data_IF_448986778433
#
_entry.id   IF_448986778433
#
_cell.length_a   1.000
_cell.length_b   1.000
_cell.length_c   1.000
_cell.angle_alpha   90.00
_cell.angle_beta   90.00
_cell.angle_gamma   90.00
#
_symmetry.space_group_name_H-M   'P 1'
#
loop_
_entity.id
_entity.type
_entity.pdbx_description
1 polymer ?
#
# COMPACT_ATOMS: atom_id res chain seq x y z
N UNK A 1 -61.30 -9.81 -33.99
CA UNK A 1 -59.93 -8.58 -33.22
C UNK A 1 -59.69 -8.37 -32.07
N UNK A 2 -60.81 -7.95 -31.22
CA UNK A 2 -60.57 -7.72 -30.00
C UNK A 2 -60.49 -8.89 -29.43
N UNK A 3 -61.20 -10.26 -29.10
CA UNK A 3 -60.73 -11.23 -28.81
C UNK A 3 -59.31 -11.51 -28.64
N UNK A 4 -58.84 -11.40 -29.41
CA UNK A 4 -57.00 -12.31 -30.01
C UNK A 4 -56.22 -10.99 -29.42
N UNK A 5 -56.35 -9.59 -29.70
CA UNK A 5 -55.63 -8.59 -28.23
C UNK A 5 -55.69 -9.00 -27.16
N UNK A 6 -56.86 -9.51 -26.14
CA UNK A 6 -56.65 -10.16 -25.04
C UNK A 6 -56.34 -11.20 -25.13
N UNK A 7 -56.21 -12.26 -25.55
CA UNK A 7 -55.27 -13.35 -25.84
C UNK A 7 -53.88 -13.34 -25.67
N UNK A 8 -53.53 -12.25 -26.43
CA UNK A 8 -51.90 -12.12 -26.64
C UNK A 8 -51.24 -11.18 -25.24
N UNK A 9 -52.22 -10.51 -24.36
CA UNK A 9 -51.83 -9.88 -23.38
C UNK A 9 -51.94 -10.49 -22.49
N UNK A 10 -52.63 -11.84 -22.43
CA UNK A 10 -52.67 -13.01 -21.48
C UNK A 10 -51.62 -13.96 -21.69
N UNK A 11 -50.62 -13.93 -22.81
CA UNK A 11 -49.56 -14.83 -23.00
C UNK A 11 -48.55 -14.14 -22.21
N UNK A 12 -48.23 -15.34 -21.32
CA UNK A 12 -46.77 -15.41 -20.44
C UNK A 12 -45.83 -15.22 -21.09
N UNK A 13 -45.22 -14.39 -21.71
CA UNK A 13 -43.70 -14.82 -22.36
C UNK A 13 -42.56 -14.95 -21.44
N UNK A 14 -42.77 -16.41 -21.57
CA UNK A 14 -41.28 -16.59 -20.51
C UNK A 14 -39.89 -16.25 -21.53
N UNK A 15 -39.23 -15.20 -20.44
CA UNK A 15 -38.08 -14.62 -21.40
C UNK A 15 -37.19 -16.12 -21.60
N UNK A 16 -37.27 -17.41 -21.66
CA UNK A 16 -35.83 -18.56 -21.30
C UNK A 16 -35.67 -18.63 -20.28
N UNK A 17 -34.96 -19.94 -19.58
CA UNK A 17 -33.98 -19.71 -18.57
C UNK A 17 -32.85 -18.67 -18.84
N UNK A 18 -33.25 -17.49 -18.13
CA UNK A 18 -32.14 -16.77 -17.70
C UNK A 18 -30.64 -17.06 -17.17
N UNK A 19 -31.10 -18.12 -16.80
CA UNK A 19 -29.87 -18.89 -16.13
C UNK A 19 -29.83 -20.48 -16.47
N UNK A 20 -30.06 -20.25 -17.97
CA UNK A 20 -29.74 -21.48 -18.66
C UNK A 20 -28.13 -21.52 -18.51
N UNK A 21 -27.23 -21.05 -18.61
CA UNK A 21 -25.71 -20.41 -18.82
C UNK A 21 -25.36 -20.62 -17.54
N UNK A 22 -26.14 -20.69 -16.38
CA UNK A 22 -25.64 -20.90 -15.00
C UNK A 22 -24.77 -22.05 -14.85
N UNK A 23 -23.34 -21.55 -14.85
CA UNK A 23 -22.51 -22.21 -14.27
C UNK A 23 -21.51 -21.79 -13.17
N UNK A 24 -22.01 -22.84 -12.02
CA UNK A 24 -21.54 -21.61 -10.62
C UNK A 24 -19.64 -21.67 -10.60
N UNK A 25 -19.29 -23.05 -11.82
CA UNK A 25 -17.54 -22.95 -11.28
C UNK A 25 -17.23 -21.69 -12.57
N UNK A 26 -17.85 -21.83 -13.05
CA UNK A 26 -16.92 -20.14 -14.33
C UNK A 26 -16.97 -18.93 -13.51
N UNK A 27 -18.10 -19.24 -12.92
CA UNK A 27 -18.40 -17.75 -12.02
C UNK A 27 -17.20 -17.71 -10.92
N UNK A 28 -17.26 -18.61 -10.40
CA UNK A 28 -16.29 -19.22 -8.99
C UNK A 28 -15.11 -18.71 -9.98
N UNK A 29 -14.58 -19.35 -10.56
CA UNK A 29 -13.06 -18.77 -11.52
C UNK A 29 -12.86 -18.06 -11.79
N UNK A 30 -13.98 -16.87 -12.43
CA UNK A 30 -13.67 -15.42 -13.26
C UNK A 30 -13.61 -14.39 -11.58
N UNK A 31 -14.47 -14.93 -10.40
CA UNK A 31 -14.31 -14.22 -9.16
C UNK A 31 -12.74 -14.33 -8.69
N UNK A 32 -12.37 -15.67 -8.69
CA UNK A 32 -10.65 -16.01 -8.03
C UNK A 32 -9.75 -15.05 -9.10
N UNK A 33 -10.11 -15.07 -10.38
CA UNK A 33 -9.05 -14.43 -11.31
C UNK A 33 -9.35 -12.86 -10.96
N UNK A 34 -10.62 -12.34 -10.64
CA UNK A 34 -10.42 -10.90 -10.82
C UNK A 34 -9.99 -10.50 -9.23
N UNK A 35 -9.80 -11.20 -7.69
CA UNK A 35 -9.53 -10.78 -6.81
C UNK A 35 -7.92 -10.88 -7.10
N UNK A 36 -7.23 -11.97 -7.66
CA UNK A 36 -5.84 -12.22 -8.03
C UNK A 36 -5.67 -10.96 -8.39
N UNK A 37 -6.21 -10.57 -9.30
CA UNK A 37 -6.14 -9.37 -10.19
C UNK A 37 -5.66 -8.13 -9.32
N UNK A 38 -6.90 -8.22 -8.89
CA UNK A 38 -6.60 -6.58 -8.05
C UNK A 38 -6.04 -6.74 -7.00
N UNK A 39 -5.20 -8.24 -6.51
CA UNK A 39 -4.26 -8.41 -5.48
C UNK A 39 -2.88 -7.75 -6.28
N UNK A 40 -2.48 -8.39 -7.21
CA UNK A 40 -1.37 -7.86 -8.19
C UNK A 40 -1.38 -6.69 -8.44
N UNK A 41 -2.45 -6.13 -8.85
CA UNK A 41 -2.44 -4.88 -8.99
C UNK A 41 -2.40 -3.87 -8.00
N UNK A 42 -2.67 -3.97 -6.47
CA UNK A 42 -2.70 -3.55 -4.89
C UNK A 42 -1.34 -4.03 -4.96
N UNK A 43 -0.78 -4.53 -5.05
CA UNK A 43 0.99 -5.13 -4.87
C UNK A 43 1.87 -4.05 -6.00
N UNK A 44 1.73 -4.41 -6.70
CA UNK A 44 2.24 -3.49 -7.76
C UNK A 44 2.52 -1.48 -7.62
N UNK A 45 1.31 -1.35 -7.17
CA UNK A 45 0.67 0.63 -6.80
C UNK A 45 1.77 0.80 -5.57
N UNK A 46 1.64 -0.26 -4.71
CA UNK A 46 2.02 0.04 -3.43
C UNK A 46 3.49 -0.18 -3.14
N UNK A 47 3.65 0.72 -3.70
CA UNK A 47 5.75 -0.58 -4.26
C UNK A 47 6.72 0.80 -3.35
N UNK A 48 5.98 1.92 -2.76
CA UNK A 48 6.76 3.19 -1.82
C UNK A 48 6.95 1.72 -0.47
N UNK A 49 7.80 1.16 -0.35
CA UNK A 49 7.90 0.06 0.19
C UNK A 49 8.50 0.82 1.82
N UNK A 50 7.77 1.00 2.79
CA UNK A 50 8.42 1.21 3.99
C UNK A 50 9.91 1.40 4.30
N UNK A 51 10.48 2.05 4.35
CA UNK A 51 11.58 2.30 5.02
C UNK A 51 12.17 1.92 6.30
N UNK A 52 10.78 2.23 7.80
CA UNK A 52 11.22 2.18 8.65
C UNK A 52 10.55 0.62 9.12
N UNK A 53 10.52 0.04 10.41
CA UNK A 53 9.48 -0.67 10.65
C UNK A 53 8.62 0.33 11.53
N UNK A 54 7.92 -0.48 12.63
CA UNK A 54 6.94 0.24 13.62
C UNK A 54 7.70 0.79 14.58
N UNK A 55 8.23 0.24 14.95
CA UNK A 55 9.35 0.51 16.01
C UNK A 55 10.51 1.43 15.45
N UNK A 56 10.89 2.46 14.39
CA UNK A 56 11.41 3.35 14.02
C UNK A 56 12.60 2.95 13.41
N UNK A 57 13.06 1.59 12.99
CA UNK A 57 14.41 1.11 13.02
C UNK A 57 14.43 0.81 11.32
N UNK A 58 15.16 0.41 10.85
CA UNK A 58 15.32 0.38 9.45
C UNK A 58 15.27 -0.96 8.72
N UNK A 59 14.26 -1.08 7.75
CA UNK A 59 13.94 -2.27 7.48
C UNK A 59 15.53 -3.07 6.46
N UNK A 60 15.94 -2.30 6.05
CA UNK A 60 17.40 -2.87 5.21
C UNK A 60 18.36 -3.88 6.29
N UNK A 61 18.37 -3.16 7.75
CA UNK A 61 19.41 -4.00 8.46
C UNK A 61 18.94 -3.56 10.06
N UNK A 62 17.65 -3.85 10.34
CA UNK A 62 16.96 -3.46 11.60
C UNK A 62 17.78 -2.18 12.56
N UNK A 63 18.51 -1.17 11.98
CA UNK A 63 19.26 -0.17 12.93
C UNK A 63 18.17 0.66 12.96
N UNK A 64 18.64 0.99 14.34
CA UNK A 64 17.87 2.15 14.56
C UNK A 64 18.66 3.77 14.21
N UNK A 65 18.94 4.02 13.02
CA UNK A 65 19.15 5.28 12.73
C UNK A 65 18.72 6.72 13.31
N UNK A 66 18.95 7.60 13.59
CA UNK A 66 18.36 8.77 13.87
C UNK A 66 18.43 9.69 12.46
N UNK A 67 17.48 10.37 12.36
CA UNK A 67 17.23 11.34 11.44
C UNK A 67 18.41 12.35 10.98
N UNK A 68 19.43 12.45 11.86
CA UNK A 68 21.19 13.00 11.46
C UNK A 68 22.09 12.41 11.11
N UNK A 69 21.55 11.25 10.57
CA UNK A 69 22.33 10.17 9.86
C UNK A 69 23.48 9.34 10.60
N UNK A 70 24.00 9.97 12.00
CA UNK A 70 24.66 9.43 12.69
C UNK A 70 24.60 8.15 13.47
N UNK A 71 25.14 7.03 13.41
CA UNK A 71 25.07 5.74 14.04
C UNK A 71 24.86 5.80 15.35
N UNK A 72 25.80 6.66 16.10
CA UNK A 72 25.70 6.24 17.31
C UNK A 72 25.30 7.13 18.08
N UNK A 73 24.44 8.10 17.52
CA UNK A 73 22.87 9.50 18.13
C UNK A 73 22.42 8.46 18.88
N UNK A 74 22.27 8.92 19.84
CA UNK A 74 21.42 8.78 21.28
C UNK A 74 19.99 9.78 21.25
N UNK A 75 20.30 10.21 19.87
CA UNK A 75 18.64 11.57 19.57
C UNK A 75 19.11 12.69 19.35
N UNK A 76 18.74 13.51 18.25
CA UNK A 76 18.47 15.00 18.61
C UNK A 76 17.40 15.40 18.91
N UNK A 77 16.26 15.18 19.15
CA UNK A 77 15.03 15.97 18.82
C UNK A 77 14.21 15.16 20.72
N UNK A 78 13.80 15.93 20.83
CA UNK A 78 12.90 16.15 22.22
C UNK A 78 12.15 14.56 21.83
N UNK A 79 11.41 13.93 22.90
CA UNK A 79 10.63 12.55 22.57
C UNK A 79 9.64 12.67 21.89
N UNK A 80 9.39 12.21 20.91
CA UNK A 80 8.46 11.74 19.91
C UNK A 80 7.36 11.72 20.36
N UNK A 81 6.29 12.51 20.13
CA UNK A 81 4.80 12.51 21.70
C UNK A 81 4.19 10.96 20.73
N UNK A 82 4.47 10.24 19.66
CA UNK A 82 3.76 8.99 19.01
C UNK A 82 4.60 7.57 19.60
N UNK A 83 6.16 7.54 19.82
CA UNK A 83 7.11 6.58 20.18
C UNK A 83 7.70 6.95 21.02
N UNK A 84 7.67 7.87 21.88
CA UNK A 84 8.85 8.50 22.68
C UNK A 84 10.23 8.67 22.59
N UNK A 85 10.57 8.01 21.16
CA UNK A 85 12.03 7.70 20.96
C UNK A 85 12.19 9.19 20.70
N UNK A 86 13.75 9.39 20.57
CA UNK A 86 14.70 11.14 20.86
C UNK A 86 14.76 11.27 19.00
N UNK A 87 15.39 9.82 18.36
CA UNK A 87 15.77 9.75 17.07
C UNK A 87 14.94 9.93 15.99
N UNK A 88 13.29 10.74 16.32
CA UNK A 88 12.49 11.22 15.34
C UNK A 88 13.26 12.71 15.25
N UNK A 89 12.93 13.06 13.71
CA UNK A 89 12.64 14.27 13.15
C UNK A 89 11.20 14.93 13.65
N UNK A 90 10.75 15.98 13.20
CA UNK A 90 9.71 16.35 13.04
C UNK A 90 8.78 15.88 12.30
N UNK A 91 8.91 14.45 11.55
CA UNK A 91 7.89 13.55 11.34
C UNK A 91 8.73 11.96 11.80
N UNK A 92 7.42 11.51 12.87
CA UNK A 92 7.88 9.84 13.39
C UNK A 92 8.22 9.03 12.42
N UNK A 93 9.15 8.34 12.87
CA UNK A 93 10.11 7.46 11.82
C UNK A 93 9.28 6.35 11.83
N UNK A 94 8.57 5.62 12.57
CA UNK A 94 7.62 4.57 12.77
C UNK A 94 6.77 4.68 11.28
N UNK A 95 6.54 3.04 11.10
CA UNK A 95 6.29 3.13 9.40
C UNK A 95 6.68 3.93 8.41
N UNK A 96 7.80 5.22 8.19
CA UNK A 96 7.36 6.40 7.56
C UNK A 96 8.22 5.50 6.36
N UNK A 97 7.55 5.89 5.18
CA UNK A 97 8.30 5.03 3.85
C UNK A 97 9.60 6.19 3.15
N UNK A 98 10.34 6.98 4.11
CA UNK A 98 11.42 7.35 3.00
C UNK A 98 12.38 7.30 4.85
N UNK A 99 13.93 7.95 4.27
CA UNK A 99 14.65 8.26 4.76
C UNK A 99 15.90 9.26 4.06
N UNK A 100 16.16 10.29 5.02
CA UNK A 100 17.28 11.33 4.50
C UNK A 100 18.64 10.51 4.08
N UNK A 101 18.69 10.79 2.89
CA UNK A 101 20.11 10.21 2.09
C UNK A 101 21.56 11.23 2.49
N UNK A 102 21.35 11.76 2.63
CA UNK A 102 22.39 13.28 3.15
C UNK A 102 21.95 14.70 3.03
N UNK A 103 22.55 14.90 4.10
CA UNK A 103 22.22 16.85 4.53
C UNK A 103 23.57 17.53 4.25
N UNK A 104 23.13 18.27 3.85
CA UNK A 104 23.92 19.72 3.32
C UNK A 104 24.42 20.62 3.47
N UNK A 105 24.97 21.86 3.55
CA UNK A 105 24.77 23.09 4.12
C UNK A 105 24.25 23.78 2.81
N UNK A 106 23.49 24.77 2.48
CA UNK A 106 23.31 26.12 1.43
C UNK A 106 24.39 25.77 0.46
N UNK A 107 25.83 25.91 0.86
CA UNK A 107 27.01 25.96 -0.09
C UNK A 107 26.78 24.48 -0.91
N UNK A 108 25.98 23.26 -0.25
CA UNK A 108 26.13 22.41 -1.13
C UNK A 108 27.13 21.47 -0.43
N UNK A 109 27.76 21.66 0.71
CA UNK A 109 28.59 20.63 1.15
C UNK A 109 28.30 19.60 2.19
N UNK A 110 28.29 18.44 1.93
CA UNK A 110 27.59 17.52 2.74
C UNK A 110 28.37 17.24 4.46
N UNK A 111 27.13 17.61 5.06
CA UNK A 111 27.41 17.43 6.63
C UNK A 111 27.57 15.50 7.01
N UNK A 112 26.44 15.30 6.42
CA UNK A 112 25.81 14.00 6.86
C UNK A 112 25.60 13.34 5.88
N UNK A 113 26.29 11.60 5.54
CA UNK A 113 25.52 10.96 4.50
C UNK A 113 25.15 9.56 5.53
N UNK A 114 23.94 8.63 4.42
CA UNK A 114 23.36 7.42 4.95
C UNK A 114 24.07 7.06 4.95
N UNK A 115 24.96 5.70 6.12
CA UNK A 115 25.63 4.88 6.15
C UNK A 115 25.97 3.89 5.68
N UNK A 116 24.50 3.02 5.34
CA UNK A 116 24.66 1.78 4.37
C UNK A 116 24.40 2.12 3.37
N UNK A 117 25.00 1.44 2.32
CA UNK A 117 24.91 0.60 1.16
C UNK A 117 23.63 0.11 0.75
N UNK A 118 22.50 0.95 0.31
CA UNK A 118 20.65 0.57 -0.19
C UNK A 118 21.29 -0.26 -1.96
N UNK A 119 21.47 -1.71 -1.73
CA UNK A 119 21.48 -1.97 -3.06
C UNK A 119 19.91 -1.76 -3.87
N UNK A 120 20.41 -1.34 -5.58
CA UNK A 120 19.07 -1.00 -5.92
C UNK A 120 18.40 -1.70 -6.08
#
# INVERSE_FOLDING_TARGET
>A
QQLEKQLKSLAFKNPGPRVADFNPETREKKKRAHISQMKHQFFRKCKTAKKYDKYGRLLCNNTDLCDCLEENCPGCFYPCPKCSSRKCGPECRCNRKWAYNTIKTEGGNVISMFPFHVPN
#
